data_IF_109443568144
#
_entry.id   IF_109443568144
#
_cell.length_a   1.000
_cell.length_b   1.000
_cell.length_c   1.000
_cell.angle_alpha   90.00
_cell.angle_beta   90.00
_cell.angle_gamma   90.00
#
_symmetry.space_group_name_H-M   'P 1'
#
loop_
_entity.id
_entity.type
_entity.pdbx_description
1 polymer ?
#
# COMPACT_ATOMS: atom_id res chain seq x y z
N UNK A 1 21.35 33.57 -10.69
CA UNK A 1 21.14 33.41 -9.33
C UNK A 1 19.72 32.08 -9.33
N UNK A 2 19.95 31.31 -8.95
CA UNK A 2 18.77 30.20 -8.95
C UNK A 2 18.37 30.28 -7.65
N UNK A 3 16.93 30.32 -7.34
CA UNK A 3 16.57 30.51 -5.77
C UNK A 3 16.72 28.87 -5.23
N UNK A 4 17.38 28.89 -4.22
CA UNK A 4 17.65 27.81 -3.20
C UNK A 4 16.46 26.87 -2.55
N UNK A 5 15.70 26.13 -3.81
CA UNK A 5 14.73 25.90 -3.14
C UNK A 5 14.85 24.96 -2.25
N UNK A 6 14.13 24.62 -1.58
CA UNK A 6 14.44 24.04 -0.27
C UNK A 6 14.28 22.46 -0.56
N UNK A 7 15.40 21.56 -0.03
CA UNK A 7 15.51 20.14 -0.44
C UNK A 7 14.22 19.84 0.91
N UNK A 8 13.82 18.29 -0.19
CA UNK A 8 12.85 17.41 0.01
C UNK A 8 13.95 16.78 1.12
N UNK A 9 13.31 16.41 2.25
CA UNK A 9 13.93 14.83 2.69
C UNK A 9 12.90 14.25 3.30
N UNK A 10 12.84 12.99 2.77
CA UNK A 10 11.96 12.01 2.33
C UNK A 10 12.62 10.83 3.68
N UNK A 11 11.46 10.74 4.19
CA UNK A 11 11.80 9.60 5.42
C UNK A 11 10.55 8.91 5.72
N UNK A 12 11.13 7.27 5.32
CA UNK A 12 10.12 6.08 5.56
C UNK A 12 10.93 4.98 6.61
N UNK A 13 10.10 4.05 6.92
CA UNK A 13 10.87 3.35 8.05
C UNK A 13 11.99 2.26 6.71
N UNK A 14 11.60 1.66 5.87
CA UNK A 14 13.17 1.22 4.83
C UNK A 14 13.02 2.00 3.28
N UNK A 15 13.95 1.96 3.30
CA UNK A 15 14.60 2.71 2.17
C UNK A 15 15.13 1.77 0.48
N UNK A 16 14.02 1.98 -0.06
CA UNK A 16 14.21 1.32 -1.12
C UNK A 16 15.46 1.79 -2.43
N UNK A 17 16.49 1.29 -2.15
CA UNK A 17 17.57 1.99 -2.34
C UNK A 17 17.37 0.94 -4.32
N UNK A 18 17.10 1.84 -5.59
CA UNK A 18 17.42 1.40 -7.13
C UNK A 18 18.47 0.53 -6.60
N UNK A 19 17.92 -0.76 -7.33
CA UNK A 19 19.02 -2.05 -7.72
C UNK A 19 19.43 -2.28 -9.24
N UNK A 20 20.75 -2.26 -9.61
CA UNK A 20 21.16 -2.13 -11.07
C UNK A 20 20.64 -2.86 -12.19
N UNK A 21 19.88 -3.96 -11.60
CA UNK A 21 18.68 -4.46 -12.55
C UNK A 21 17.49 -3.73 -12.86
N UNK A 22 16.98 -2.17 -12.31
CA UNK A 22 16.18 -2.09 -12.54
C UNK A 22 15.02 -1.93 -11.93
N UNK A 23 15.18 -3.20 -10.92
CA UNK A 23 13.92 -3.73 -9.75
C UNK A 23 13.87 -2.28 -9.03
N UNK A 24 12.71 -1.75 -9.24
CA UNK A 24 12.60 -0.94 -7.85
C UNK A 24 11.00 -1.66 -7.47
N UNK A 25 11.06 -1.52 -5.74
CA UNK A 25 10.09 -2.11 -4.95
C UNK A 25 8.56 -1.45 -5.23
N UNK A 26 8.15 -2.09 -4.78
CA UNK A 26 6.86 -1.84 -4.77
C UNK A 26 6.33 -0.25 -4.58
N UNK A 27 4.83 0.62 -5.04
CA UNK A 27 4.73 1.98 -5.80
C UNK A 27 4.69 3.02 -4.68
N UNK A 28 4.88 2.79 -3.27
CA UNK A 28 5.19 3.44 -2.52
C UNK A 28 6.42 3.77 -2.65
N UNK A 29 7.82 3.41 -3.18
CA UNK A 29 8.97 3.54 -3.54
C UNK A 29 9.46 4.03 -4.76
N UNK A 30 8.17 4.01 -5.92
CA UNK A 30 8.22 4.32 -7.15
C UNK A 30 8.04 5.86 -6.99
N UNK A 31 7.09 5.80 -6.10
CA UNK A 31 6.49 7.65 -5.77
C UNK A 31 7.63 8.17 -5.29
N UNK A 32 7.97 8.08 -4.11
CA UNK A 32 9.04 8.75 -3.33
C UNK A 32 10.28 9.21 -4.08
N UNK A 33 10.83 7.89 -5.26
CA UNK A 33 12.15 8.16 -5.92
C UNK A 33 11.92 9.24 -7.16
N UNK A 34 10.31 8.60 -7.48
CA UNK A 34 10.38 10.04 -8.75
C UNK A 34 10.15 11.49 -8.20
N UNK A 35 9.40 11.51 -7.08
CA UNK A 35 9.72 12.71 -6.44
C UNK A 35 10.95 13.48 -5.67
N UNK A 36 11.94 12.71 -5.83
CA UNK A 36 13.68 12.94 -5.63
C UNK A 36 14.05 13.11 -6.49
N UNK A 37 14.02 12.36 -7.68
CA UNK A 37 14.48 12.56 -8.98
C UNK A 37 14.25 14.07 -9.60
N UNK A 38 13.31 14.15 -9.42
CA UNK A 38 12.49 15.72 -10.21
C UNK A 38 13.30 17.11 -9.33
N UNK A 39 13.56 16.88 -7.94
CA UNK A 39 13.88 17.98 -7.06
C UNK A 39 15.45 17.82 -6.48
N UNK A 40 16.02 16.90 -6.94
CA UNK A 40 16.83 16.31 -5.71
C UNK A 40 16.82 16.37 -4.30
N UNK A 41 17.11 15.91 -3.09
CA UNK A 41 16.76 15.70 -1.88
C UNK A 41 17.64 14.65 -1.22
N UNK A 42 16.81 14.28 -0.11
CA UNK A 42 17.23 12.86 0.54
C UNK A 42 16.24 11.92 1.10
N UNK A 43 16.72 10.42 0.70
CA UNK A 43 16.01 9.34 1.17
C UNK A 43 16.51 9.09 2.93
N UNK A 44 16.18 9.01 3.51
CA UNK A 44 16.42 8.64 5.37
C UNK A 44 16.03 7.35 5.49
N UNK A 45 16.09 6.56 5.65
CA UNK A 45 15.49 5.41 6.90
C UNK A 45 16.74 4.07 6.96
N UNK A 46 15.63 2.79 7.74
CA UNK A 46 16.87 1.58 7.35
C UNK A 46 16.98 0.94 6.42
N UNK A 47 18.25 0.31 6.26
CA UNK A 47 18.73 -0.48 5.03
C UNK A 47 18.28 -1.44 4.62
N UNK A 48 17.31 -2.00 5.74
CA UNK A 48 17.19 -3.42 5.84
C UNK A 48 17.83 -4.38 6.02
N UNK A 49 19.21 -4.16 6.80
CA UNK A 49 19.64 -4.98 7.54
C UNK A 49 19.97 -4.83 8.91
N UNK A 50 20.13 -5.85 9.62
CA UNK A 50 19.94 -5.91 11.13
C UNK A 50 21.37 -6.24 11.81
N UNK A 51 21.70 -5.82 12.89
CA UNK A 51 23.19 -5.68 13.39
C UNK A 51 22.53 -6.65 15.03
N UNK A 52 23.95 -7.61 15.62
CA UNK A 52 23.52 -7.77 16.64
C UNK A 52 23.92 -6.76 17.70
N UNK A 53 24.75 -5.77 17.41
CA UNK A 53 25.29 -4.39 18.50
C UNK A 53 24.08 -3.74 18.25
N UNK A 54 24.59 -2.08 18.53
CA UNK A 54 24.03 -1.24 18.67
C UNK A 54 23.75 -0.54 17.29
N UNK A 55 22.84 -0.05 16.89
CA UNK A 55 22.36 0.36 15.23
C UNK A 55 23.36 0.73 14.78
N UNK A 56 23.68 1.11 13.67
CA UNK A 56 25.02 1.21 12.84
C UNK A 56 24.65 2.94 12.71
N UNK A 57 25.80 3.72 12.35
CA UNK A 57 26.15 4.73 11.44
C UNK A 57 25.55 5.06 10.44
N UNK A 58 24.77 6.11 10.35
CA UNK A 58 24.46 6.51 8.66
C UNK A 58 24.93 6.57 7.83
N UNK A 59 25.14 5.66 6.90
CA UNK A 59 26.08 5.78 6.03
C UNK A 59 24.85 6.53 4.95
N UNK A 60 25.57 7.45 4.15
CA UNK A 60 24.99 8.65 3.04
C UNK A 60 25.95 8.29 1.75
N UNK A 61 24.91 7.88 0.61
CA UNK A 61 25.02 7.25 -0.52
C UNK A 61 24.50 8.08 -2.16
N UNK A 62 24.87 9.06 -2.39
CA UNK A 62 24.51 9.71 -3.45
C UNK A 62 24.31 8.95 -5.02
N UNK A 63 23.27 9.05 -5.52
CA UNK A 63 23.07 8.47 -6.70
C UNK A 63 21.98 9.65 -7.89
N UNK A 64 22.61 10.26 -8.94
CA UNK A 64 22.25 11.25 -9.18
C UNK A 64 22.21 12.51 -8.35
N UNK A 65 20.63 12.87 -7.92
CA UNK A 65 20.44 14.11 -7.18
C UNK A 65 19.96 13.39 -5.96
N UNK A 66 19.83 12.32 -5.45
CA UNK A 66 19.49 11.91 -4.42
C UNK A 66 20.56 10.89 -3.27
N UNK A 67 20.37 11.67 -2.05
CA UNK A 67 21.10 11.31 -1.17
C UNK A 67 20.08 9.95 -0.57
N UNK A 68 21.21 8.84 -0.35
CA UNK A 68 19.93 7.57 0.45
C UNK A 68 20.75 7.87 1.66
N UNK A 69 20.45 8.33 3.13
CA UNK A 69 21.33 8.30 4.18
C UNK A 69 20.15 7.05 4.86
N UNK A 70 21.14 6.07 5.14
CA UNK A 70 20.50 4.83 6.05
C UNK A 70 21.59 3.94 6.72
N UNK A 71 20.91 3.40 7.48
CA UNK A 71 21.66 2.95 8.42
C UNK A 71 20.90 1.32 9.23
N UNK A 72 21.43 0.80 9.81
CA UNK A 72 21.13 -0.84 10.25
C UNK A 72 20.66 -0.82 11.54
N UNK A 73 19.44 -1.40 12.00
CA UNK A 73 18.94 -1.56 13.30
C UNK A 73 19.40 -2.54 13.62
N UNK A 74 19.46 -2.19 14.95
CA UNK A 74 20.02 -3.79 16.20
C UNK A 74 18.45 -4.37 16.18
N UNK A 75 18.89 -5.71 16.04
CA UNK A 75 18.18 -6.57 15.57
C UNK A 75 16.80 -6.73 17.21
N UNK A 76 16.86 -7.12 18.35
CA UNK A 76 16.06 -6.70 18.87
C UNK A 76 15.19 -5.54 18.93
N UNK A 77 15.59 -4.01 18.38
CA UNK A 77 14.91 -3.16 18.03
C UNK A 77 14.23 -3.40 16.85
N UNK A 78 14.49 -4.02 15.66
CA UNK A 78 13.56 -4.85 14.44
C UNK A 78 12.47 -5.56 14.88
N UNK A 79 12.93 -6.57 16.10
CA UNK A 79 11.79 -7.79 16.27
C UNK A 79 10.48 -6.67 17.33
N UNK A 80 11.29 -6.06 18.14
CA UNK A 80 10.18 -4.93 18.97
C UNK A 80 8.95 -4.41 18.45
N UNK A 81 9.92 -3.27 17.25
CA UNK A 81 9.53 -2.11 17.03
C UNK A 81 8.62 -2.78 15.15
N UNK A 82 9.28 -3.44 14.85
CA UNK A 82 8.70 -3.58 13.84
C UNK A 82 7.92 -4.87 13.68
N UNK A 83 8.31 -6.09 13.87
CA UNK A 83 7.82 -7.24 13.86
C UNK A 83 6.50 -7.32 15.18
N UNK A 84 6.83 -6.66 16.07
CA UNK A 84 6.31 -6.19 17.23
C UNK A 84 5.32 -5.28 17.47
N UNK A 85 5.24 -4.40 17.88
CA UNK A 85 4.35 -2.96 17.90
C UNK A 85 3.47 -2.40 16.48
N UNK A 86 4.74 -2.66 15.26
CA UNK A 86 4.29 -1.60 14.33
C UNK A 86 3.41 -2.66 13.17
N UNK A 87 3.72 -4.26 13.67
CA UNK A 87 2.82 -4.91 12.35
C UNK A 87 2.12 -5.96 13.31
N UNK A 88 2.12 -6.24 14.53
CA UNK A 88 1.11 -6.90 15.54
C UNK A 88 -0.08 -6.30 16.43
N UNK A 89 0.31 -4.62 16.22
CA UNK A 89 -0.76 -3.99 17.24
C UNK A 89 -1.28 -3.19 15.71
N UNK A 90 -0.55 -2.11 15.48
CA UNK A 90 -0.62 -1.12 14.63
C UNK A 90 -1.38 -1.60 13.09
N UNK A 91 -0.99 -2.45 12.65
CA UNK A 91 -1.24 -3.07 11.23
C UNK A 91 -2.67 -3.90 11.45
N UNK A 92 -3.15 -4.88 12.70
CA UNK A 92 -3.93 -4.97 12.39
C UNK A 92 -5.30 -4.23 13.03
N UNK A 93 -5.48 -3.03 13.59
CA UNK A 93 -5.77 -2.03 14.13
C UNK A 93 -6.44 -1.22 13.11
N UNK A 94 -5.48 -0.62 12.00
CA UNK A 94 -5.71 0.29 11.23
C UNK A 94 -6.46 -0.52 9.83
N UNK A 95 -6.26 -2.13 9.77
CA UNK A 95 -7.10 -2.63 8.87
C UNK A 95 -8.51 -3.33 9.51
N UNK A 96 -9.03 -2.61 10.71
CA UNK A 96 -10.08 -2.94 11.30
C UNK A 96 -9.91 -4.75 11.94
N UNK A 97 -8.76 -5.02 12.43
CA UNK A 97 -8.66 -6.41 11.85
C UNK A 97 -8.51 -7.11 14.13
N UNK A 98 -9.22 -6.42 14.88
CA UNK A 98 -8.83 -6.65 16.30
C UNK A 98 -8.43 -7.79 16.65
N UNK A 99 -8.86 -8.85 16.10
CA UNK A 99 -8.69 -9.58 16.78
C UNK A 99 -7.47 -10.56 16.26
N UNK A 100 -6.68 -10.09 15.21
CA UNK A 100 -5.06 -9.96 14.78
C UNK A 100 -4.24 -9.43 15.89
N UNK A 101 -4.63 -8.42 17.25
CA UNK A 101 -3.80 -7.86 17.94
C UNK A 101 -3.21 -8.43 18.88
N UNK A 102 -2.08 -8.72 19.00
CA UNK A 102 -0.81 -9.16 19.83
C UNK A 102 -0.07 -8.03 20.26
N UNK A 103 -0.30 -7.37 21.79
CA UNK A 103 0.21 -6.50 22.76
C UNK A 103 1.79 -7.26 23.45
N UNK A 104 2.49 -6.45 23.70
CA UNK A 104 3.94 -6.30 24.48
C UNK A 104 4.47 -4.86 24.69
N UNK A 105 4.24 -4.82 26.46
CA UNK A 105 4.58 -3.49 26.37
C UNK A 105 6.00 -3.33 26.38
N UNK A 106 7.11 -4.33 25.72
CA UNK A 106 7.87 -4.24 25.85
C UNK A 106 8.23 -3.68 24.52
N UNK A 107 7.16 -4.07 23.42
CA UNK A 107 7.35 -3.84 21.90
C UNK A 107 6.66 -2.17 21.59
N UNK A 108 6.28 -2.00 22.58
CA UNK A 108 5.95 -0.33 22.64
C UNK A 108 6.87 0.94 22.95
N UNK A 109 7.53 0.23 24.10
CA UNK A 109 8.89 0.81 24.63
C UNK A 109 9.54 0.97 23.40
N UNK A 110 10.55 0.24 22.43
CA UNK A 110 10.94 -0.59 21.56
C UNK A 110 10.06 0.85 20.59
N UNK A 111 9.20 0.86 19.90
CA UNK A 111 8.69 1.73 19.33
C UNK A 111 8.95 3.09 19.13
N UNK A 112 8.88 3.35 20.32
CA UNK A 112 8.81 5.15 21.35
C UNK A 112 10.62 5.24 20.81
N UNK A 113 11.25 4.34 21.37
CA UNK A 113 12.40 4.16 21.73
C UNK A 113 13.65 4.03 19.76
N UNK A 114 12.96 3.72 18.54
CA UNK A 114 12.81 3.71 18.00
C UNK A 114 13.05 4.84 17.06
N UNK A 115 12.09 5.45 17.16
CA UNK A 115 11.38 6.67 16.78
C UNK A 115 12.00 8.06 17.33
N UNK A 116 12.34 7.82 18.65
CA UNK A 116 13.41 8.94 19.20
C UNK A 116 15.19 8.42 18.46
N UNK A 117 15.34 7.44 18.03
CA UNK A 117 17.09 6.92 17.23
C UNK A 117 17.10 7.75 15.89
N UNK A 118 15.39 7.00 15.08
CA UNK A 118 15.55 7.99 13.78
C UNK A 118 15.60 9.51 13.96
N UNK A 119 14.89 10.19 14.61
CA UNK A 119 15.04 11.73 15.04
C UNK A 119 16.69 11.80 15.52
N UNK A 120 17.50 11.31 16.58
CA UNK A 120 18.26 11.71 16.95
C UNK A 120 19.81 11.54 15.70
N UNK A 121 19.38 10.39 14.69
CA UNK A 121 20.33 9.62 13.27
C UNK A 121 20.01 10.85 12.39
N UNK A 122 18.86 11.60 12.39
CA UNK A 122 18.35 12.69 11.46
C UNK A 122 18.12 13.96 11.28
N UNK A 123 18.35 14.63 12.70
CA UNK A 123 19.11 15.93 13.05
C UNK A 123 20.08 16.11 12.67
N UNK A 124 21.14 15.55 12.60
CA UNK A 124 22.71 15.88 11.85
C UNK A 124 22.52 16.06 10.47
N UNK A 125 21.46 15.64 9.63
CA UNK A 125 21.92 15.25 8.38
C UNK A 125 20.93 17.14 8.03
N UNK A 126 19.88 17.30 8.95
CA UNK A 126 19.35 18.53 8.22
C UNK A 126 20.03 19.95 8.30
N UNK A 127 18.89 20.52 7.33
CA UNK A 127 19.26 22.25 6.85
C UNK A 127 18.06 23.15 7.80
N UNK A 128 18.25 24.14 7.98
CA UNK A 128 17.29 25.16 8.47
C UNK A 128 16.06 25.03 7.49
N UNK A 129 16.37 25.11 6.14
CA UNK A 129 15.15 24.95 5.29
C UNK A 129 14.57 23.92 4.52
N UNK A 130 15.19 22.43 4.86
CA UNK A 130 14.64 21.50 4.76
C UNK A 130 12.56 21.68 4.42
N UNK A 131 12.36 20.39 3.86
CA UNK A 131 10.70 20.04 4.23
C UNK A 131 10.66 18.55 4.41
N UNK A 132 10.32 17.99 5.49
CA UNK A 132 10.27 16.96 5.69
C UNK A 132 9.22 16.26 5.65
N UNK A 133 9.23 14.57 5.00
CA UNK A 133 8.12 14.44 4.54
C UNK A 133 8.18 12.62 5.02
N UNK A 134 7.24 12.14 6.05
CA UNK A 134 7.50 11.17 6.96
C UNK A 134 6.20 10.41 6.26
N UNK A 135 6.64 9.32 6.01
CA UNK A 135 5.65 7.76 5.66
C UNK A 135 5.45 6.76 6.58
N UNK A 136 4.09 6.93 6.74
CA UNK A 136 3.87 5.21 7.45
C UNK A 136 3.87 5.08 8.73
N UNK A 137 2.62 4.28 9.00
CA UNK A 137 2.26 3.93 10.90
C UNK A 137 3.59 3.34 11.43
N UNK A 138 5.10 3.36 10.60
CA UNK A 138 6.06 2.86 11.78
C UNK A 138 6.31 4.34 12.51
N UNK A 139 6.30 5.13 11.51
CA UNK A 139 6.81 6.92 12.36
C UNK A 139 5.94 7.65 12.71
N UNK A 140 4.97 6.97 13.02
CA UNK A 140 3.46 8.01 13.80
C UNK A 140 4.42 9.49 14.87
N UNK A 141 5.07 8.53 15.78
CA UNK A 141 5.88 9.81 16.49
C UNK A 141 7.11 10.47 16.17
N UNK A 142 7.00 10.94 15.22
CA UNK A 142 8.90 11.21 14.55
C UNK A 142 8.63 12.36 14.76
N UNK A 143 7.75 12.95 13.99
CA UNK A 143 7.51 14.73 14.13
C UNK A 143 7.81 14.82 15.71
N UNK A 144 7.11 14.27 16.60
CA UNK A 144 7.08 15.01 18.00
C UNK A 144 8.46 15.01 18.61
N UNK A 145 9.29 13.50 18.05
CA UNK A 145 10.49 13.53 18.27
C UNK A 145 11.85 14.78 17.93
N UNK A 146 11.40 15.02 16.80
CA UNK A 146 12.03 16.01 16.18
C UNK A 146 11.90 17.70 16.61
N UNK A 147 10.83 17.46 17.30
CA UNK A 147 10.13 19.10 17.25
C UNK A 147 11.18 19.21 18.77
N UNK A 148 10.97 17.90 20.15
CA UNK A 148 11.64 18.01 20.82
C UNK A 148 13.51 18.20 20.87
N UNK A 149 13.68 17.75 19.58
CA UNK A 149 15.26 18.18 19.25
C UNK A 149 15.38 19.23 18.73
N UNK A 150 14.06 20.42 18.78
CA UNK A 150 14.50 21.67 18.26
C UNK A 150 14.44 22.17 16.72
N UNK A 151 13.97 20.91 15.86
CA UNK A 151 13.81 21.21 14.72
C UNK A 151 12.28 21.69 14.01
N UNK A 152 12.33 23.55 13.65
CA UNK A 152 11.09 24.44 13.42
C UNK A 152 11.35 23.51 11.48
N UNK A 153 11.65 22.85 10.68
CA UNK A 153 11.24 22.68 9.61
C UNK A 153 10.53 22.32 9.28
N UNK A 154 9.40 22.29 8.09
CA UNK A 154 8.07 21.95 7.74
C UNK A 154 8.08 20.77 7.69
N UNK A 155 7.21 19.68 8.66
CA UNK A 155 6.97 18.37 8.37
C UNK A 155 5.94 17.86 8.40
N UNK A 156 5.48 17.09 7.30
CA UNK A 156 4.69 16.40 6.87
C UNK A 156 4.52 14.82 6.97
N UNK A 157 3.28 14.23 7.49
CA UNK A 157 2.88 12.48 7.87
C UNK A 157 2.53 12.38 6.83
N UNK A 158 2.17 11.27 5.87
CA UNK A 158 1.40 10.69 5.20
C UNK A 158 1.16 8.77 5.68
N UNK A 159 0.05 8.57 5.63
CA UNK A 159 -0.51 7.56 6.10
C UNK A 159 -0.62 6.30 4.94
N UNK A 160 -0.23 5.42 4.77
CA UNK A 160 -0.38 4.44 3.33
C UNK A 160 -1.73 3.50 3.89
N UNK A 161 -1.79 3.05 5.14
CA UNK A 161 -2.45 2.16 5.38
C UNK A 161 -3.99 2.86 6.27
N UNK A 162 -5.37 2.16 6.00
CA UNK A 162 -5.91 2.94 6.27
C UNK A 162 -6.45 3.86 7.78
N UNK A 163 -6.75 4.46 7.79
CA UNK A 163 -6.95 5.47 9.50
C UNK A 163 -7.98 5.12 9.85
N UNK A 164 -8.26 4.01 10.97
CA UNK A 164 -9.10 3.66 11.68
C UNK A 164 -10.25 4.90 12.76
N UNK A 165 -11.41 4.38 13.05
CA UNK A 165 -12.34 5.53 14.07
C UNK A 165 -11.71 5.21 15.09
N UNK A 166 -12.39 5.77 16.03
CA UNK A 166 -11.76 6.36 17.47
C UNK A 166 -12.50 5.24 18.00
N UNK A 167 -13.41 4.12 18.49
CA UNK A 167 -13.76 3.15 18.56
C UNK A 167 -12.75 2.01 18.22
N UNK A 168 -11.81 1.70 16.84
CA UNK A 168 -11.98 1.05 16.87
C UNK A 168 -9.60 1.26 17.10
N UNK A 169 -9.76 3.06 16.68
CA UNK A 169 -8.65 3.32 17.51
C UNK A 169 -8.15 3.34 18.94
N UNK A 170 -9.01 3.44 20.13
CA UNK A 170 -8.58 3.04 21.38
C UNK A 170 -8.22 1.87 21.81
N UNK A 171 -8.86 0.93 21.16
CA UNK A 171 -8.23 -0.37 20.75
C UNK A 171 -6.51 -0.89 21.33
N UNK A 172 -6.04 0.34 20.88
CA UNK A 172 -4.48 0.81 21.07
C UNK A 172 -4.23 0.87 22.35
N UNK A 173 -3.21 -0.31 22.53
CA UNK A 173 -2.31 0.42 23.80
C UNK A 173 -1.40 1.98 23.98
N UNK A 174 -1.45 2.77 23.96
CA UNK A 174 -0.41 3.88 23.82
C UNK A 174 -1.19 4.65 23.04
N UNK A 175 -2.48 4.72 22.43
CA UNK A 175 -3.62 5.57 21.70
C UNK A 175 -3.38 6.67 22.16
N UNK A 176 -3.63 7.48 23.06
CA UNK A 176 -3.58 8.82 23.34
C UNK A 176 -2.28 10.00 22.84
N UNK A 177 -0.70 8.87 23.25
CA UNK A 177 0.53 9.07 23.00
C UNK A 177 0.57 8.79 21.63
N UNK A 178 -0.13 8.61 20.40
CA UNK A 178 0.30 8.18 19.14
C UNK A 178 -0.82 9.69 18.58
N UNK A 179 -1.86 9.97 18.58
CA UNK A 179 -2.72 10.96 18.69
C UNK A 179 -2.06 12.12 18.90
N UNK A 180 -1.56 12.29 20.19
CA UNK A 180 -0.86 13.37 20.37
C UNK A 180 0.30 14.32 19.39
N UNK A 181 0.77 12.75 19.21
CA UNK A 181 2.16 12.97 18.36
C UNK A 181 1.94 13.19 16.79
N UNK A 182 0.80 12.49 16.45
CA UNK A 182 0.09 13.31 14.73
C UNK A 182 -0.07 14.33 14.73
N UNK A 183 -0.23 15.18 16.26
CA UNK A 183 -0.37 16.56 16.39
C UNK A 183 0.88 17.22 16.29
N UNK A 184 1.54 16.79 15.93
CA UNK A 184 3.65 17.70 15.91
C UNK A 184 3.70 17.70 14.38
N UNK A 185 3.35 16.89 13.42
CA UNK A 185 3.17 17.27 12.21
C UNK A 185 2.21 18.84 11.63
N UNK A 186 3.09 19.14 10.45
CA UNK A 186 2.01 20.76 9.67
C UNK A 186 1.24 20.25 8.86
N UNK A 187 1.34 19.34 8.04
CA UNK A 187 0.49 18.18 7.29
C UNK A 187 0.33 16.72 8.11
N UNK A 188 -0.53 16.19 8.17
CA UNK A 188 -1.16 15.20 7.76
C UNK A 188 -2.05 14.69 6.75
N UNK A 189 -1.83 13.89 5.51
CA UNK A 189 -1.92 13.04 4.73
C UNK A 189 -2.73 11.55 4.72
N UNK A 190 -3.83 11.88 4.07
CA UNK A 190 -4.58 10.40 4.61
C UNK A 190 -5.10 10.27 2.65
N UNK A 191 -5.63 9.02 2.49
CA UNK A 191 -5.54 8.42 1.15
C UNK A 191 -7.44 8.66 1.00
N UNK A 192 -8.01 8.68 1.37
CA UNK A 192 -9.66 9.04 1.28
C UNK A 192 -10.02 9.64 2.27
N UNK A 193 -11.17 10.05 1.96
CA UNK A 193 -12.09 11.43 2.97
C UNK A 193 -12.70 9.90 4.07
N UNK A 194 -12.51 8.97 3.88
CA UNK A 194 -13.05 7.89 4.69
C UNK A 194 -12.00 7.96 6.14
N UNK A 195 -10.85 7.74 5.23
CA UNK A 195 -9.56 7.66 6.70
C UNK A 195 -9.62 9.61 7.19
N UNK A 196 -9.64 10.50 6.62
CA UNK A 196 -9.91 11.80 7.51
C UNK A 196 -11.05 11.94 7.83
N UNK A 197 -12.00 11.70 7.69
CA UNK A 197 -13.19 11.25 8.86
C UNK A 197 -13.22 10.61 9.78
N UNK A 198 -12.44 9.70 9.45
CA UNK A 198 -12.04 8.72 10.95
C UNK A 198 -10.85 9.27 11.87
N UNK A 199 -10.18 9.81 11.31
CA UNK A 199 -8.98 10.75 12.15
C UNK A 199 -9.92 11.56 12.87
N UNK A 200 -10.27 12.91 12.69
CA UNK A 200 -11.37 13.76 12.89
C UNK A 200 -11.88 12.43 14.21
N UNK A 201 -12.70 11.77 13.58
CA UNK A 201 -13.26 10.97 15.16
C UNK A 201 -12.31 11.17 16.49
N UNK A 202 -11.31 10.80 15.87
CA UNK A 202 -9.86 10.27 16.89
C UNK A 202 -9.51 12.01 18.02
N UNK A 203 -9.20 12.53 16.78
CA UNK A 203 -8.95 14.11 17.35
C UNK A 203 -9.73 15.21 17.96
N UNK A 204 -11.19 15.06 17.78
CA UNK A 204 -12.30 15.26 18.25
C UNK A 204 -12.50 14.90 20.14
N UNK A 205 -11.82 13.94 20.81
CA UNK A 205 -11.43 13.52 21.30
C UNK A 205 -10.84 14.20 22.64
N UNK A 206 -11.39 14.63 23.64
CA UNK A 206 -10.94 15.41 24.64
C UNK A 206 -9.39 15.07 25.05
N UNK A 207 -8.80 13.94 25.18
CA UNK A 207 -7.36 13.78 25.49
C UNK A 207 -6.50 14.08 24.71
N UNK A 208 -7.16 14.14 23.59
CA UNK A 208 -6.06 15.00 22.31
C UNK A 208 -6.24 16.63 22.57
N UNK A 209 -7.28 16.97 22.44
CA UNK A 209 -7.26 18.63 22.93
C UNK A 209 -7.59 19.73 21.81
N UNK A 210 -7.79 18.94 20.36
CA UNK A 210 -7.78 19.50 19.25
C UNK A 210 -9.09 19.92 18.87
N UNK A 211 -9.21 20.71 17.84
CA UNK A 211 -10.67 21.24 17.38
C UNK A 211 -10.20 21.25 15.74
N UNK A 212 -11.39 20.94 15.38
CA UNK A 212 -11.36 20.57 13.74
C UNK A 212 -12.22 22.09 13.41
N UNK A 213 -11.21 22.53 12.43
CA UNK A 213 -12.13 24.21 11.84
C UNK A 213 -12.28 23.24 10.32
N UNK A 214 -13.26 24.59 9.64
CA UNK A 214 -12.94 24.36 8.20
C UNK A 214 -11.70 24.52 7.37
N UNK A 215 -11.91 24.09 6.21
CA UNK A 215 -10.54 24.12 5.28
C UNK A 215 -9.44 22.94 5.59
N UNK A 216 -9.78 21.74 6.71
CA UNK A 216 -9.48 21.30 6.68
C UNK A 216 -8.13 21.23 7.95
N UNK A 217 -8.20 22.23 8.56
CA UNK A 217 -7.54 22.67 9.41
C UNK A 217 -7.83 22.36 11.25
N UNK A 218 -6.39 21.62 11.53
CA UNK A 218 -7.05 21.67 12.84
C UNK A 218 -6.06 22.25 14.03
N UNK A 219 -6.99 22.89 14.69
CA UNK A 219 -6.22 23.72 16.11
C UNK A 219 -6.17 23.04 17.13
N UNK A 220 -4.23 22.91 17.94
CA UNK A 220 -4.13 22.56 18.76
C UNK A 220 -2.88 23.42 19.72
N UNK A 221 -2.84 22.84 21.18
CA UNK A 221 -2.28 23.55 21.86
C UNK A 221 -0.72 23.73 21.36
N UNK A 222 -0.68 25.49 21.07
CA UNK A 222 0.65 25.92 20.60
C UNK A 222 0.82 25.93 19.21
N UNK A 223 -0.45 25.76 18.25
CA UNK A 223 -0.46 26.11 16.91
C UNK A 223 -1.67 25.29 16.50
N UNK A 224 -1.21 25.15 14.77
CA UNK A 224 -2.59 24.09 14.02
C UNK A 224 -1.93 23.36 12.83
N UNK A 225 -2.53 22.87 12.36
CA UNK A 225 -2.10 21.48 11.15
C UNK A 225 -3.17 21.51 10.07
N UNK A 226 -2.62 21.10 9.17
CA UNK A 226 -3.59 20.84 8.10
C UNK A 226 -4.01 19.04 8.05
N UNK A 227 -5.09 18.54 7.78
CA UNK A 227 -5.23 17.49 7.83
C UNK A 227 -5.88 16.86 6.53
N UNK A 228 -5.91 16.61 5.48
CA UNK A 228 -5.98 16.56 4.42
C UNK A 228 -6.01 15.07 3.04
N UNK A 229 -6.58 14.61 2.09
CA UNK A 229 -6.68 14.02 1.06
C UNK A 229 -6.20 13.50 0.37
N UNK A 230 -4.86 12.84 0.16
CA UNK A 230 -4.18 12.74 -1.24
C UNK A 230 -3.96 11.60 -1.38
N UNK A 231 -4.90 11.01 -2.54
CA UNK A 231 -4.83 9.20 -2.85
C UNK A 231 -3.80 9.24 -3.64
N UNK A 232 -3.12 7.60 -3.46
CA UNK A 232 -1.77 8.17 -4.25
C UNK A 232 -2.12 7.00 -5.79
N UNK A 233 -1.59 7.46 -6.42
CA UNK A 233 -1.78 6.99 -7.86
C UNK A 233 -0.86 6.28 -8.21
N UNK A 234 -0.32 5.70 -9.60
CA UNK A 234 0.42 4.79 -10.45
C UNK A 234 1.10 5.71 -11.53
N UNK A 235 2.49 5.21 -11.87
CA UNK A 235 2.85 6.18 -12.72
C UNK A 235 2.08 5.11 -14.38
N UNK A 236 1.46 5.92 -14.90
CA UNK A 236 0.30 5.57 -15.59
C UNK A 236 1.38 5.04 -16.89
N UNK A 237 1.75 5.59 -17.28
CA UNK A 237 2.54 5.83 -18.96
C UNK A 237 3.91 4.76 -18.65
N UNK A 238 4.48 4.85 -17.44
CA UNK A 238 5.64 3.54 -16.98
C UNK A 238 4.89 2.13 -17.06
N UNK A 239 3.81 2.07 -16.56
CA UNK A 239 2.90 0.92 -16.79
C UNK A 239 3.00 0.58 -17.64
N UNK A 240 2.01 1.08 -18.68
CA UNK A 240 1.45 0.66 -19.77
C UNK A 240 2.64 0.53 -20.74
N UNK A 241 3.81 1.07 -20.85
CA UNK A 241 5.39 0.70 -21.35
C UNK A 241 5.65 -0.76 -21.14
N UNK A 242 5.12 -1.12 -20.18
CA UNK A 242 5.78 -2.44 -19.01
C UNK A 242 5.12 -3.36 -19.47
N UNK A 243 3.80 -3.15 -19.64
CA UNK A 243 2.86 -3.78 -20.27
C UNK A 243 3.01 -4.39 -21.61
N UNK A 244 2.88 -3.56 -22.31
CA UNK A 244 3.53 -3.75 -24.16
C UNK A 244 5.05 -4.31 -24.03
N UNK A 245 5.98 -3.99 -23.51
CA UNK A 245 7.34 -4.97 -23.68
C UNK A 245 7.31 -6.07 -23.00
N UNK A 246 6.50 -6.22 -21.97
CA UNK A 246 6.42 -7.30 -21.16
C UNK A 246 5.61 -8.51 -21.92
N UNK A 247 5.03 -8.51 -22.89
CA UNK A 247 4.21 -9.27 -24.03
C UNK A 247 5.25 -10.38 -24.41
N UNK A 248 6.21 -10.03 -24.87
CA UNK A 248 7.52 -10.61 -25.34
C UNK A 248 8.08 -11.79 -24.30
N UNK A 249 7.92 -11.60 -22.94
CA UNK A 249 8.39 -12.35 -21.95
C UNK A 249 8.64 -14.00 -22.23
N UNK A 250 9.13 -14.69 -21.96
CA UNK A 250 9.00 -16.31 -21.69
C UNK A 250 8.40 -16.93 -20.46
N UNK A 251 8.22 -15.80 -19.46
CA UNK A 251 7.30 -16.23 -18.85
C UNK A 251 5.36 -16.10 -19.23
N UNK A 252 5.02 -15.22 -19.80
CA UNK A 252 4.07 -14.21 -20.36
C UNK A 252 3.69 -15.36 -21.37
N UNK A 253 4.65 -16.07 -22.61
CA UNK A 253 4.00 -16.46 -23.42
C UNK A 253 3.61 -18.42 -23.15
N UNK A 254 4.26 -18.30 -22.30
CA UNK A 254 4.26 -19.39 -21.28
C UNK A 254 2.96 -20.05 -20.40
N UNK A 255 2.79 -18.87 -19.59
CA UNK A 255 1.30 -18.68 -18.97
C UNK A 255 0.42 -19.15 -20.33
N UNK A 256 0.00 -17.69 -21.03
CA UNK A 256 -1.21 -17.95 -22.45
C UNK A 256 -1.11 -19.30 -22.73
N UNK A 257 0.10 -20.28 -23.59
CA UNK A 257 0.19 -21.18 -24.29
C UNK A 257 -0.26 -22.09 -22.97
N UNK A 258 -0.28 -21.99 -21.93
CA UNK A 258 -0.58 -22.83 -20.75
C UNK A 258 -1.76 -23.01 -20.54
N UNK A 259 -2.47 -21.68 -20.80
CA UNK A 259 -4.43 -21.85 -20.58
C UNK A 259 -5.21 -22.40 -21.64
N UNK A 260 -4.55 -22.40 -22.46
CA UNK A 260 -5.07 -23.14 -24.22
C UNK A 260 -6.56 -22.54 -24.38
N UNK A 261 -6.59 -20.69 -24.43
CA UNK A 261 -7.36 -20.29 -25.19
C UNK A 261 -8.69 -20.03 -23.98
N UNK A 262 -8.29 -20.49 -22.63
CA UNK A 262 -9.39 -20.26 -21.50
C UNK A 262 -8.94 -18.92 -20.98
N UNK A 263 -10.19 -18.15 -20.64
CA UNK A 263 -9.86 -16.78 -19.61
C UNK A 263 -9.12 -16.71 -18.73
N UNK A 264 -8.36 -15.73 -18.48
CA UNK A 264 -7.47 -15.82 -17.17
C UNK A 264 -7.97 -14.62 -15.99
N UNK A 265 -8.18 -14.98 -14.51
CA UNK A 265 -8.66 -14.40 -13.72
C UNK A 265 -7.41 -14.59 -13.32
N UNK A 266 -6.97 -12.72 -12.56
CA UNK A 266 -5.91 -12.61 -11.86
C UNK A 266 -5.77 -11.79 -10.96
N UNK A 267 -5.60 -12.48 -9.45
CA UNK A 267 -5.50 -11.75 -7.89
C UNK A 267 -3.80 -11.90 -8.06
N UNK A 268 -3.31 -10.60 -7.70
CA UNK A 268 -1.92 -10.11 -6.74
C UNK A 268 -1.99 -9.61 -5.92
N UNK A 269 -1.44 -9.97 -4.78
CA UNK A 269 -1.54 -9.67 -3.65
C UNK A 269 0.12 -10.15 -2.32
N UNK A 270 0.60 -9.11 -1.25
CA UNK A 270 1.53 -9.68 -0.65
C UNK A 270 0.55 -11.19 0.04
N UNK A 271 0.76 -12.02 0.59
CA UNK A 271 0.18 -13.27 1.44
C UNK A 271 0.12 -11.76 3.14
N UNK A 272 -1.05 -11.79 3.09
CA UNK A 272 -1.60 -11.10 4.23
C UNK A 272 -2.98 -10.61 4.46
N UNK A 273 -3.45 -10.88 5.89
CA UNK A 273 -4.74 -11.39 5.93
C UNK A 273 -6.21 -10.22 5.86
N UNK A 274 -5.07 -8.72 5.70
CA UNK A 274 -5.37 -7.83 5.15
C UNK A 274 -6.58 -8.19 3.38
N UNK A 275 -5.96 -8.83 2.92
CA UNK A 275 -6.28 -9.03 1.47
C UNK A 275 -7.43 -10.15 1.19
N UNK A 276 -8.00 -10.50 2.01
CA UNK A 276 -9.11 -11.46 1.99
C UNK A 276 -9.05 -12.59 0.61
N UNK A 277 -7.54 -13.05 1.06
CA UNK A 277 -7.32 -14.09 0.00
C UNK A 277 -8.41 -15.22 0.09
N UNK A 278 -8.75 -15.95 0.84
CA UNK A 278 -9.46 -16.82 1.47
C UNK A 278 -10.99 -16.81 0.75
N UNK A 279 -11.49 -15.29 1.30
CA UNK A 279 -12.66 -15.48 1.11
C UNK A 279 -13.16 -15.24 -0.64
N UNK A 280 -11.81 -14.49 -1.55
CA UNK A 280 -11.75 -14.52 -2.82
C UNK A 280 -11.27 -15.98 -3.07
N UNK A 281 -10.70 -16.70 -2.77
CA UNK A 281 -11.00 -18.29 -2.98
C UNK A 281 -11.98 -19.04 -3.00
N UNK A 282 -12.69 -18.53 -1.89
CA UNK A 282 -14.28 -18.60 -1.65
C UNK A 282 -15.15 -18.62 -2.63
N UNK A 283 -15.09 -17.28 -3.04
CA UNK A 283 -16.10 -16.46 -4.19
C UNK A 283 -15.59 -17.16 -5.48
N UNK A 284 -14.40 -17.38 -6.09
CA UNK A 284 -14.01 -18.38 -7.10
C UNK A 284 -14.38 -20.13 -6.91
N UNK A 285 -14.74 -20.42 -5.88
CA UNK A 285 -15.38 -21.78 -5.85
C UNK A 285 -16.84 -21.56 -6.04
N UNK A 286 -17.53 -20.43 -5.29
CA UNK A 286 -18.78 -19.89 -5.31
C UNK A 286 -19.39 -19.96 -6.89
N UNK A 287 -18.29 -18.94 -7.30
CA UNK A 287 -18.82 -18.98 -9.09
C UNK A 287 -18.67 -20.39 -9.56
N UNK A 288 -17.86 -21.37 -9.49
CA UNK A 288 -17.83 -22.56 -10.15
C UNK A 288 -19.24 -23.53 -9.23
N UNK A 289 -19.77 -23.32 -8.78
CA UNK A 289 -20.94 -23.88 -8.16
C UNK A 289 -22.20 -23.35 -8.86
N UNK A 290 -21.98 -22.12 -8.56
CA UNK A 290 -22.88 -20.96 -9.02
C UNK A 290 -23.73 -21.01 -10.51
N UNK A 291 -22.54 -21.19 -11.18
CA UNK A 291 -22.08 -20.84 -12.91
C UNK A 291 -21.52 -21.90 -13.49
N UNK A 292 -22.15 -22.82 -13.66
CA UNK A 292 -21.30 -24.38 -13.94
C UNK A 292 -20.73 -24.16 -15.26
N UNK A 293 -20.98 -22.85 -16.45
CA UNK A 293 -20.56 -23.16 -18.04
C UNK A 293 -19.42 -22.30 -17.45
N UNK A 294 -18.87 -21.82 -16.31
CA UNK A 294 -17.31 -21.14 -16.63
C UNK A 294 -16.88 -22.55 -16.20
N UNK A 295 -17.08 -23.48 -15.64
CA UNK A 295 -15.88 -24.64 -15.42
C UNK A 295 -15.23 -25.06 -16.97
N UNK A 296 -13.76 -25.00 -16.84
CA UNK A 296 -13.00 -25.66 -17.97
C UNK A 296 -13.07 -24.47 -19.22
N UNK A 297 -13.88 -22.87 -18.83
CA UNK A 297 -13.46 -21.84 -19.83
C UNK A 297 -12.79 -20.98 -18.83
N UNK A 298 -12.18 -20.95 -17.41
CA UNK A 298 -11.57 -20.17 -16.81
C UNK A 298 -10.63 -20.73 -16.39
N UNK A 299 -9.34 -19.96 -15.78
CA UNK A 299 -8.36 -20.56 -14.63
C UNK A 299 -8.04 -19.41 -13.76
N UNK A 300 -7.96 -19.29 -12.55
CA UNK A 300 -7.75 -18.43 -11.65
C UNK A 300 -6.07 -18.38 -10.84
N UNK A 301 -5.65 -17.33 -11.30
CA UNK A 301 -4.38 -16.90 -10.94
C UNK A 301 -4.16 -16.26 -10.05
N UNK A 302 -3.81 -16.80 -8.72
CA UNK A 302 -3.22 -16.24 -7.16
C UNK A 302 -1.67 -16.32 -7.09
N UNK A 303 -1.08 -14.65 -7.47
CA UNK A 303 0.15 -14.50 -7.33
C UNK A 303 0.37 -13.74 -5.79
N UNK A 304 1.39 -14.90 -4.83
CA UNK A 304 1.05 -14.11 -2.98
C UNK A 304 2.19 -14.40 -2.76
N UNK A 305 3.34 -13.31 -3.23
CA UNK A 305 4.49 -13.28 -2.70
C UNK A 305 4.72 -13.27 -1.43
N UNK A 306 5.64 -14.07 -0.75
CA UNK A 306 6.33 -14.05 1.12
C UNK A 306 6.24 -12.57 1.64
N UNK A 307 5.76 -12.60 2.67
CA UNK A 307 5.82 -11.27 3.80
C UNK A 307 6.06 -11.43 4.97
N UNK A 308 6.88 -10.86 5.71
CA UNK A 308 6.79 -10.80 7.03
C UNK A 308 7.27 -12.23 7.52
N UNK A 309 8.34 -12.70 6.91
CA UNK A 309 8.51 -14.31 7.41
C UNK A 309 9.02 -13.96 8.88
N UNK A 310 8.67 -15.51 9.71
CA UNK A 310 8.92 -14.83 11.09
C UNK A 310 8.30 -14.95 11.67
N UNK A 311 6.48 -14.05 11.24
CA UNK A 311 5.89 -13.86 11.96
C UNK A 311 4.77 -15.17 11.81
N UNK A 312 4.28 -15.64 12.95
CA UNK A 312 3.79 -17.16 12.79
C UNK A 312 2.18 -16.72 12.39
N UNK A 313 1.19 -15.52 12.44
CA UNK A 313 0.17 -15.57 11.46
C UNK A 313 0.26 -15.65 10.07
N UNK A 314 1.13 -15.30 9.75
CA UNK A 314 1.60 -15.17 8.47
C UNK A 314 1.82 -16.87 7.91
N UNK A 315 2.40 -17.73 8.62
CA UNK A 315 2.49 -18.75 8.22
C UNK A 315 1.08 -19.78 8.23
N UNK A 316 0.17 -18.75 9.26
CA UNK A 316 -1.28 -19.92 9.53
C UNK A 316 -1.87 -19.46 7.84
N UNK A 317 -1.73 -18.25 7.66
CA UNK A 317 -2.86 -17.94 6.24
C UNK A 317 -2.19 -18.19 5.24
N UNK A 318 -0.84 -19.20 5.51
CA UNK A 318 -0.18 -19.28 4.06
C UNK A 318 -0.89 -21.20 4.09
N UNK A 319 -0.64 -21.46 5.46
CA UNK A 319 -1.48 -22.60 5.09
C UNK A 319 -2.73 -22.55 4.98
N UNK A 320 -3.48 -22.23 5.63
CA UNK A 320 -4.95 -21.93 4.82
C UNK A 320 -4.90 -22.10 3.71
N UNK A 321 -4.50 -21.13 3.15
CA UNK A 321 -4.71 -20.97 1.83
C UNK A 321 -4.32 -22.05 0.70
N UNK A 322 -3.22 -22.52 0.88
CA UNK A 322 -2.81 -23.84 0.54
C UNK A 322 -3.49 -24.69 0.21
N UNK A 323 -4.43 -25.22 1.39
CA UNK A 323 -5.43 -26.29 1.93
C UNK A 323 -6.69 -25.72 1.37
N UNK A 324 -7.30 -24.21 1.26
CA UNK A 324 -7.89 -23.89 0.33
C UNK A 324 -8.36 -24.22 -1.31
N UNK A 325 -6.89 -23.94 -1.58
CA UNK A 325 -6.38 -24.26 -3.02
C UNK A 325 -6.44 -25.51 -3.25
N UNK A 326 -5.68 -26.57 -2.58
CA UNK A 326 -6.01 -27.33 -2.60
C UNK A 326 -7.22 -28.74 -2.54
N UNK A 327 -8.21 -27.80 -1.72
CA UNK A 327 -9.57 -28.92 -1.58
C UNK A 327 -10.18 -28.03 -2.91
N UNK A 328 -10.38 -27.23 -3.42
CA UNK A 328 -10.99 -26.49 -4.89
C UNK A 328 -10.56 -27.06 -5.92
N UNK A 329 -9.36 -27.10 -6.06
CA UNK A 329 -8.75 -27.72 -7.14
C UNK A 329 -9.47 -29.40 -7.13
N UNK A 330 -8.75 -30.38 -6.25
CA UNK A 330 -9.53 -31.40 -5.84
C UNK A 330 -10.94 -31.87 -6.23
N UNK A 331 -11.70 -30.72 -6.09
CA UNK A 331 -12.94 -31.40 -6.05
C UNK A 331 -13.61 -30.16 -7.80
N UNK A 332 -12.80 -29.59 -8.54
CA UNK A 332 -13.19 -28.99 -9.78
C UNK A 332 -12.43 -29.68 -10.96
N UNK A 333 -10.89 -29.85 -10.28
CA UNK A 333 -10.27 -30.62 -11.52
C UNK A 333 -10.49 -31.22 -12.59
N UNK A 334 -10.09 -31.12 -13.42
CA UNK A 334 -9.69 -32.20 -15.02
C UNK A 334 -8.45 -32.46 -15.16
N UNK A 335 -8.52 -33.66 -16.32
CA UNK A 335 -7.10 -33.97 -16.70
C UNK A 335 -6.36 -32.65 -17.23
N UNK A 336 -7.01 -32.27 -17.95
CA UNK A 336 -6.62 -31.09 -18.55
C UNK A 336 -6.87 -29.45 -18.12
N UNK A 337 -7.34 -29.57 -17.05
CA UNK A 337 -7.47 -28.11 -16.44
C UNK A 337 -7.50 -28.29 -14.77
N UNK A 338 -6.40 -27.21 -14.46
CA UNK A 338 -6.66 -26.71 -12.83
C UNK A 338 -7.34 -25.68 -12.78
N UNK A 339 -7.85 -25.36 -11.84
CA UNK A 339 -9.42 -24.28 -11.65
C UNK A 339 -8.31 -23.35 -11.18
N UNK A 340 -7.74 -23.35 -9.62
CA UNK A 340 -6.62 -22.25 -9.53
C UNK A 340 -5.03 -22.66 -9.45
N UNK A 341 -4.44 -21.95 -9.96
CA UNK A 341 -3.41 -21.74 -10.17
C UNK A 341 -2.85 -20.59 -8.75
N UNK A 342 -2.04 -21.61 -7.59
CA UNK A 342 -1.80 -20.53 -6.16
C UNK A 342 0.00 -20.71 -6.65
N UNK A 343 0.22 -19.08 -6.58
CA UNK A 343 1.87 -19.15 -6.74
C UNK A 343 2.58 -18.19 -5.47
N UNK A 344 3.52 -18.76 -4.48
CA UNK A 344 3.75 -18.67 -3.40
C UNK A 344 4.67 -17.13 -3.68
N UNK A 345 5.18 -17.20 -4.98
CA UNK A 345 6.61 -16.30 -5.27
C UNK A 345 6.30 -15.17 -6.12
N UNK A 346 7.16 -14.42 -5.91
CA UNK A 346 7.61 -12.63 -6.74
C UNK A 346 7.13 -12.90 -7.98
N UNK A 347 6.71 -12.34 -8.97
CA UNK A 347 7.00 -12.23 -10.28
C UNK A 347 7.26 -10.52 -9.98
N UNK A 348 8.29 -10.78 -11.30
CA UNK A 348 9.35 -9.18 -11.35
C UNK A 348 7.84 -8.22 -12.23
N UNK A 349 8.01 -7.07 -12.18
CA UNK A 349 7.01 -6.01 -12.15
C UNK A 349 6.60 -6.37 -13.87
N UNK A 350 7.96 -5.88 -14.41
CA UNK A 350 7.58 -6.35 -16.18
C UNK A 350 6.56 -7.19 -16.70
N UNK A 351 6.62 -8.79 -16.29
CA UNK A 351 5.78 -10.28 -16.79
C UNK A 351 4.50 -9.73 -16.05
N UNK A 352 4.65 -9.02 -14.42
CA UNK A 352 3.44 -9.01 -13.93
C UNK A 352 2.36 -8.12 -14.89
N UNK A 353 2.98 -6.55 -15.20
CA UNK A 353 1.81 -5.94 -16.38
C UNK A 353 1.35 -6.38 -17.26
N UNK A 354 2.57 -7.32 -17.77
CA UNK A 354 1.85 -8.28 -19.25
C UNK A 354 0.86 -8.93 -18.96
N UNK A 355 0.76 -10.16 -17.52
CA UNK A 355 0.18 -10.74 -16.76
C UNK A 355 -1.53 -10.43 -17.03
N UNK A 356 -1.09 -9.04 -16.23
CA UNK A 356 -2.58 -8.05 -16.45
C UNK A 356 -3.66 -8.08 -17.53
N UNK A 357 -1.97 -7.14 -18.22
CA UNK A 357 -2.97 -7.09 -19.83
C UNK A 357 -3.72 -8.06 -20.37
N UNK A 358 -3.27 -9.49 -20.67
CA UNK A 358 -3.51 -10.80 -21.10
C UNK A 358 -4.59 -11.23 -19.79
N UNK A 359 -5.20 -10.58 -19.02
CA UNK A 359 -6.45 -11.21 -17.93
C UNK A 359 -7.75 -10.55 -17.98
N UNK A 360 -9.01 -11.32 -18.44
CA UNK A 360 -9.88 -11.31 -18.56
C UNK A 360 -10.76 -10.35 -17.54
N UNK A 361 -10.34 -10.72 -16.40
CA UNK A 361 -10.86 -10.07 -14.99
C UNK A 361 -9.44 -10.06 -13.74
N UNK A 362 -9.33 -8.77 -13.33
CA UNK A 362 -8.35 -8.38 -12.22
C UNK A 362 -9.77 -8.65 -10.99
N UNK A 363 -9.50 -9.31 -10.22
CA UNK A 363 -9.59 -9.89 -8.68
C UNK A 363 -9.26 -9.29 -7.29
N UNK A 364 -9.39 -8.49 -7.08
CA UNK A 364 -8.96 -7.07 -6.35
C UNK A 364 -9.50 -7.05 -5.13
N UNK A 365 -9.72 -8.21 -3.99
CA UNK A 365 -11.08 -7.84 -2.82
C UNK A 365 -10.46 -8.04 -1.58
N UNK A 366 -9.48 -7.14 -1.68
CA UNK A 366 -9.38 -6.89 0.08
C UNK A 366 -10.13 -6.68 0.98
N UNK A 367 -10.20 -7.36 2.40
CA UNK A 367 -11.26 -7.04 3.15
C UNK A 367 -10.96 -5.46 3.90
N UNK A 368 -10.09 -5.73 4.06
CA UNK A 368 -9.65 -3.64 4.22
C UNK A 368 -8.02 -3.16 3.54
N UNK A 369 -7.93 -2.21 2.77
CA UNK A 369 -7.01 -1.91 1.89
C UNK A 369 -6.27 -0.03 2.09
N UNK A 370 -5.55 0.68 2.47
CA UNK A 370 -5.68 1.98 2.48
C UNK A 370 -5.95 2.66 0.94
N UNK A 371 -5.24 1.91 -0.19
CA UNK A 371 -5.56 2.14 -1.27
C UNK A 371 -5.71 0.90 -2.48
N UNK A 372 -5.00 0.43 -2.43
CA UNK A 372 -4.27 -1.20 -3.35
C UNK A 372 -3.90 -0.73 -4.49
N UNK A 373 -2.92 -0.37 -4.86
CA UNK A 373 -1.80 -0.43 -5.99
C UNK A 373 -2.12 -1.20 -7.39
N UNK A 374 -2.86 -2.34 -6.69
CA UNK A 374 -2.65 -3.43 -8.16
C UNK A 374 -3.89 -3.78 -8.11
N UNK A 375 -5.05 -2.77 -8.43
CA UNK A 375 -6.29 -2.52 -8.83
C UNK A 375 -6.09 -1.59 -10.09
N UNK A 376 -5.29 -0.44 -9.71
CA UNK A 376 -5.04 1.13 -10.66
C UNK A 376 -3.92 0.52 -11.32
N UNK A 377 -2.89 -0.46 -11.40
CA UNK A 377 -2.08 -1.36 -12.05
C UNK A 377 -2.64 -2.33 -13.22
N UNK A 378 -3.96 -2.85 -12.77
CA UNK A 378 -4.48 -3.88 -13.56
C UNK A 378 -5.11 -3.12 -14.57
N UNK A 379 -5.76 -1.92 -14.03
CA UNK A 379 -6.61 -0.81 -15.14
C UNK A 379 -5.63 -0.15 -16.53
N UNK A 380 -4.59 -0.16 -15.99
CA UNK A 380 -3.62 1.13 -16.39
C UNK A 380 -3.01 -0.17 -17.30
N UNK A 381 -2.63 -1.33 -17.40
CA UNK A 381 -1.98 -2.19 -18.00
C UNK A 381 -2.59 -2.87 -19.08
N UNK A 382 -3.80 -2.79 -18.74
CA UNK A 382 -5.08 -3.13 -20.06
C UNK A 382 -4.71 -2.49 -21.31
N UNK A 383 -5.38 -3.54 -22.33
CA UNK A 383 -5.06 -2.71 -24.10
C UNK A 383 -6.53 -2.07 -24.07
N UNK A 384 -6.83 -0.99 -24.41
CA UNK A 384 -8.20 -0.26 -24.30
C UNK A 384 -9.07 -0.31 -25.74
N UNK A 385 -8.16 -1.24 -26.77
CA UNK A 385 -9.51 -1.90 -27.85
C UNK A 385 -10.05 -3.34 -26.93
N UNK A 386 -9.13 -3.73 -26.59
CA UNK A 386 -9.87 -5.16 -25.61
C UNK A 386 -9.92 -5.25 -24.24
N UNK A 387 -9.94 -4.22 -23.49
CA UNK A 387 -9.84 -4.45 -22.07
C UNK A 387 -10.67 -5.63 -20.79
N UNK A 388 -9.72 -5.83 -19.92
CA UNK A 388 -10.24 -6.51 -18.94
C UNK A 388 -11.09 -5.84 -17.78
N UNK A 389 -11.99 -6.32 -16.82
CA UNK A 389 -12.79 -6.07 -16.11
C UNK A 389 -12.03 -6.20 -14.81
N UNK A 390 -11.93 -4.86 -14.00
CA UNK A 390 -12.08 -4.96 -12.64
C UNK A 390 -12.88 -5.11 -11.79
N UNK A 391 -12.73 -6.21 -11.13
CA UNK A 391 -13.89 -6.43 -9.62
C UNK A 391 -13.21 -6.01 -8.39
N UNK A 392 -13.62 -5.06 -7.90
CA UNK A 392 -13.01 -4.37 -6.91
C UNK A 392 -13.55 -4.35 -5.30
N UNK A 393 -12.97 -4.77 -3.85
CA UNK A 393 -13.74 -4.54 -2.80
C UNK A 393 -14.39 -3.01 -2.83
N UNK A 394 -15.57 -2.97 -1.90
CA UNK A 394 -15.91 -2.00 -1.48
C UNK A 394 -15.10 -1.02 -0.14
N UNK A 395 -14.41 -1.75 0.21
CA UNK A 395 -12.86 -1.93 1.33
C UNK A 395 -11.55 -1.64 0.85
N UNK A 396 -11.60 -1.69 -0.17
CA UNK A 396 -10.28 -0.90 -0.52
C UNK A 396 -10.11 0.73 -0.89
N UNK A 397 -9.36 1.28 -0.46
CA UNK A 397 -9.47 3.09 -0.78
C UNK A 397 -9.49 3.17 -2.33
N UNK A 398 -8.83 2.79 -3.06
CA UNK A 398 -9.16 2.72 -4.69
C UNK A 398 -10.26 2.88 -5.14
N UNK A 399 -11.16 2.11 -4.66
CA UNK A 399 -12.84 1.99 -4.77
C UNK A 399 -13.16 3.41 -4.46
N UNK A 400 -12.87 4.54 -4.06
CA UNK A 400 -13.47 5.95 -3.93
C UNK A 400 -12.83 6.52 -5.19
N UNK A 401 -11.90 6.20 -5.92
CA UNK A 401 -11.79 6.97 -7.42
C UNK A 401 -11.93 5.52 -8.88
N UNK A 402 -12.09 4.36 -8.57
CA UNK A 402 -12.54 3.34 -9.46
C UNK A 402 -13.78 2.86 -9.36
N UNK A 403 -14.69 3.65 -9.13
CA UNK A 403 -16.09 3.73 -9.61
C UNK A 403 -17.13 2.74 -10.38
N UNK A 404 -16.47 2.93 -11.42
CA UNK A 404 -16.79 2.49 -12.71
C UNK A 404 -16.47 0.75 -12.60
N UNK A 405 -15.83 0.23 -11.90
CA UNK A 405 -15.21 -1.29 -11.34
C UNK A 405 -16.55 -1.64 -11.19
N UNK A 406 -16.50 -3.25 -10.79
CA UNK A 406 -17.77 -3.75 -10.32
C UNK A 406 -17.58 -4.22 -8.89
N UNK A 407 -17.68 -3.33 -8.45
CA UNK A 407 -17.92 -3.32 -6.91
C UNK A 407 -18.42 -3.99 -5.80
N UNK A 408 -17.79 -4.87 -5.36
CA UNK A 408 -18.08 -6.35 -4.55
C UNK A 408 -17.48 -5.91 -2.65
N UNK A 409 -18.87 -6.56 -2.13
CA UNK A 409 -18.44 -6.72 -0.41
C UNK A 409 -17.28 -7.90 -0.32
N UNK A 410 -16.11 -8.32 0.09
CA UNK A 410 -15.33 -9.08 0.16
C UNK A 410 -15.54 -10.52 1.23
N UNK A 411 -16.42 -10.01 2.00
CA UNK A 411 -17.63 -10.94 2.93
C UNK A 411 -18.53 -11.69 2.10
N UNK A 412 -19.03 -11.25 1.19
CA UNK A 412 -19.90 -11.41 0.88
C UNK A 412 -19.91 -12.81 -0.82
N UNK A 413 -19.73 -13.87 -0.66
CA UNK A 413 -19.45 -15.05 -1.32
C UNK A 413 -19.80 -14.98 -2.47
N UNK A 414 -21.39 -14.69 -2.74
CA UNK A 414 -22.03 -14.77 -3.61
C UNK A 414 -21.84 -13.38 -4.67
N UNK A 415 -21.88 -12.27 -3.79
CA UNK A 415 -21.19 -11.28 -4.51
C UNK A 415 -20.03 -11.15 -5.35
N UNK A 416 -19.00 -11.68 -4.89
CA UNK A 416 -17.91 -11.98 -5.65
C UNK A 416 -18.24 -12.40 -6.45
N UNK A 417 -18.89 -13.88 -6.70
CA UNK A 417 -19.27 -14.90 -7.34
C UNK A 417 -19.83 -14.20 -9.02
N UNK A 418 -20.70 -13.44 -8.18
CA UNK A 418 -21.73 -12.34 -9.57
C UNK A 418 -21.04 -11.42 -9.92
N UNK A 419 -19.85 -10.90 -9.22
CA UNK A 419 -19.06 -9.42 -9.18
C UNK A 419 -18.59 -10.39 -11.03
N UNK A 420 -17.17 -11.94 -10.58
CA UNK A 420 -16.86 -12.49 -11.40
C UNK A 420 -17.43 -12.83 -12.87
N UNK A 421 -18.71 -13.43 -12.55
CA UNK A 421 -19.76 -13.65 -13.45
C UNK A 421 -20.51 -12.58 -14.66
N UNK A 422 -20.26 -11.81 -13.89
CA UNK A 422 -20.68 -10.47 -14.61
C UNK A 422 -19.76 -9.61 -15.63
N UNK A 423 -18.36 -9.68 -14.83
CA UNK A 423 -17.05 -9.68 -15.67
C UNK A 423 -16.80 -10.19 -16.87
N UNK A 424 -16.74 -11.81 -16.64
CA UNK A 424 -17.08 -12.33 -17.59
C UNK A 424 -17.65 -12.49 -19.04
N UNK A 425 -19.13 -11.78 -18.56
CA UNK A 425 -19.95 -11.66 -19.21
C UNK A 425 -20.41 -10.29 -20.30
N UNK A 426 -19.36 -9.40 -19.83
CA UNK A 426 -19.15 -8.09 -20.20
C UNK A 426 -19.17 -7.84 -21.71
N UNK A 427 -20.02 -7.22 -22.35
CA UNK A 427 -20.11 -6.70 -23.84
C UNK A 427 -18.58 -6.24 -23.97
N UNK A 428 -17.67 -6.31 -24.92
CA UNK A 428 -16.57 -5.50 -25.68
C UNK A 428 -16.90 -3.75 -25.37
N UNK A 429 -18.20 -3.34 -26.04
CA UNK A 429 -18.39 -2.15 -25.72
C UNK A 429 -18.63 -1.69 -24.43
N UNK A 430 -19.43 -2.21 -23.41
CA UNK A 430 -19.26 -1.86 -22.25
C UNK A 430 -17.64 -1.92 -21.09
N UNK A 431 -17.36 -2.86 -21.64
CA UNK A 431 -15.46 -3.07 -20.97
C UNK A 431 -14.78 -1.74 -21.60
N UNK A 432 -15.32 -1.18 -22.80
CA UNK A 432 -14.16 0.31 -22.74
C UNK A 432 -14.63 0.98 -22.42
N UNK A 433 -15.97 1.48 -22.70
CA UNK A 433 -16.64 2.29 -21.91
C UNK A 433 -16.09 2.72 -20.25
N UNK A 434 -16.23 1.66 -19.74
CA UNK A 434 -16.07 1.87 -18.44
C UNK A 434 -14.02 1.85 -18.12
N UNK A 435 -13.37 1.16 -18.90
CA UNK A 435 -12.10 1.30 -19.13
C UNK A 435 -11.51 2.83 -19.18
N UNK A 436 -12.01 3.45 -20.01
CA UNK A 436 -11.86 4.85 -20.61
C UNK A 436 -12.22 5.95 -19.28
N UNK A 437 -13.27 5.75 -18.62
CA UNK A 437 -13.62 6.72 -17.51
C UNK A 437 -12.65 6.63 -16.87
N UNK A 438 -11.96 5.04 -16.18
CA UNK A 438 -11.52 5.09 -14.96
C UNK A 438 -9.69 5.35 -15.53
N UNK A 439 -9.72 5.05 -17.01
CA UNK A 439 -8.00 5.90 -17.42
C UNK A 439 -8.20 7.01 -17.05
N UNK A 440 -9.62 8.06 -17.13
CA UNK A 440 -9.31 9.18 -17.15
C UNK A 440 -9.11 9.79 -15.73
N UNK A 441 -9.72 9.15 -14.82
CA UNK A 441 -9.83 9.36 -13.42
C UNK A 441 -8.13 9.07 -12.83
N UNK A 442 -7.27 8.42 -13.72
CA UNK A 442 -5.98 8.03 -12.83
C UNK A 442 -5.13 8.45 -13.38
N UNK A 443 -5.25 8.53 -14.48
CA UNK A 443 -4.03 10.05 -15.51
C UNK A 443 -4.17 11.43 -14.91
N UNK A 444 -5.06 11.86 -14.35
CA UNK A 444 -5.38 12.78 -13.40
C UNK A 444 -4.77 12.76 -11.78
N UNK A 445 -5.22 11.50 -11.36
CA UNK A 445 -4.77 11.37 -10.15
C UNK A 445 -3.31 10.52 -10.11
N UNK A 446 -2.43 10.93 -11.03
CA UNK A 446 -1.96 9.59 -11.33
C UNK A 446 -0.57 10.20 -10.12
N UNK A 447 0.75 9.54 -9.74
CA UNK A 447 1.56 9.45 -8.77
C UNK A 447 2.15 10.62 -8.82
N UNK A 448 2.54 11.27 -9.61
CA UNK A 448 3.29 12.69 -10.17
C UNK A 448 1.91 13.45 -8.97
N UNK A 449 0.66 13.77 -9.38
CA UNK A 449 -0.42 14.45 -8.34
C UNK A 449 -0.24 14.16 -7.58
N UNK A 450 -0.24 12.81 -7.19
CA UNK A 450 -0.26 12.52 -5.40
C UNK A 450 0.95 13.77 -4.72
N UNK A 451 1.98 13.32 -5.20
CA UNK A 451 3.56 14.20 -5.19
C UNK A 451 3.03 15.73 -4.97
N UNK A 452 2.77 16.03 -6.09
CA UNK A 452 2.90 17.56 -6.35
C UNK A 452 1.86 18.19 -5.24
N UNK A 453 0.60 17.73 -4.88
CA UNK A 453 -0.05 18.40 -4.25
C UNK A 453 -0.08 18.46 -2.50
N UNK A 454 0.70 16.59 -2.40
CA UNK A 454 1.29 16.95 -0.68
C UNK A 454 2.41 18.07 -0.66
N UNK A 455 3.65 17.54 -1.50
CA UNK A 455 4.54 18.55 -0.96
C UNK A 455 4.22 19.89 -1.24
N UNK A 456 3.39 20.73 -2.16
CA UNK A 456 2.73 21.75 -2.11
C UNK A 456 2.28 22.24 -1.00
N UNK A 457 1.22 21.41 -0.35
CA UNK A 457 0.29 21.53 1.03
C UNK A 457 1.07 21.87 2.01
N UNK A 458 2.48 21.00 2.18
CA UNK A 458 3.35 20.51 3.01
C UNK A 458 4.17 22.28 2.89
N UNK A 459 5.18 22.86 1.79
CA UNK A 459 5.23 23.86 1.41
C UNK A 459 4.76 25.24 1.78
N UNK A 460 3.68 25.24 1.94
CA UNK A 460 2.69 26.45 2.34
C UNK A 460 2.48 26.55 3.75
N UNK A 461 2.93 25.65 4.29
CA UNK A 461 3.20 25.64 6.36
C UNK A 461 4.43 26.44 6.33
N UNK A 462 5.25 27.15 5.24
CA UNK A 462 6.70 27.71 5.94
C UNK A 462 6.34 29.21 6.76
#
# INVERSE_FOLDING_TARGET
MTGNSARLVTVSNRVAKPRKDGASAGGLAVGILAALEEEGGMWFGWNGQTTQAESSEVEVETRGKIDFATFALNEDDFEQYYNGYSNKVLWPVCHYLLGFVEYNAADFEAYRRVNSLFARKLVPLLQPNDVIWVHDYHLIPLAAELRSAGVDCPIGFFLHVPFPSYEAFRAVPGHEYLLRSMCAYDVVGFHTSRDLAAFETCIREPIVGAEFRDDNIVDVEGGSFVADVFPIGVDVDGIQQLADAGQSSKSVRGLISSLGGKDLIIGVDRLDYSKGLQERMLGFERLLEKYPNFGRAVTYLQIAPTTRSGVRTYDEIRSELEQTSGRINGRFSQADWVPIRYLNKGVSRKPLMAMFRHASVGLVTPVRDGMNLVAKEFVVAQDPDDPGVLVLSTLAGAACELQESLLVNPYDRDDIADGIAMAMNMPLSERKDRHAVLMETLRKNDITAWRRRFVRALRNRR
#
